data_IF_789456717491
#
_entry.id   IF_789456717491
#
_cell.length_a   1.000
_cell.length_b   1.000
_cell.length_c   1.000
_cell.angle_alpha   90.00
_cell.angle_beta   90.00
_cell.angle_gamma   90.00
#
_symmetry.space_group_name_H-M   'P 1'
#
loop_
_entity.id
_entity.type
_entity.pdbx_description
1 polymer ?
#
# COMPACT_ATOMS: atom_id res chain seq x y z
N UNK A 1 63.12 -6.76 9.71
CA UNK A 1 61.59 -7.07 9.29
C UNK A 1 60.84 -7.54 10.32
N UNK A 2 59.54 -6.88 10.18
CA UNK A 2 58.13 -6.92 10.98
C UNK A 2 57.19 -7.93 11.51
N UNK A 3 57.16 -7.86 13.28
CA UNK A 3 56.67 -8.74 13.90
C UNK A 3 56.71 -7.85 15.18
N UNK A 4 55.84 -7.51 16.16
CA UNK A 4 54.45 -8.15 16.62
C UNK A 4 53.90 -7.74 18.11
N UNK A 5 53.69 -6.88 18.49
CA UNK A 5 52.60 -6.42 19.51
C UNK A 5 53.23 -6.73 20.85
N UNK A 6 52.90 -5.47 21.84
CA UNK A 6 52.54 -5.51 23.30
C UNK A 6 51.31 -5.03 22.80
N UNK A 7 50.19 -5.51 24.34
CA UNK A 7 48.97 -5.43 24.39
C UNK A 7 49.17 -4.23 25.57
N UNK A 8 48.26 -3.32 25.01
CA UNK A 8 48.14 -1.94 26.07
C UNK A 8 46.70 -2.31 25.76
N UNK A 9 46.28 -2.28 27.38
CA UNK A 9 44.71 -2.06 27.87
C UNK A 9 44.49 -0.53 27.59
N UNK A 10 43.36 -0.31 26.85
CA UNK A 10 42.30 0.99 26.97
C UNK A 10 41.26 0.76 28.00
N UNK A 11 40.83 1.29 28.11
CA UNK A 11 39.38 1.25 29.09
C UNK A 11 38.06 1.60 28.13
N UNK A 12 37.17 0.75 27.76
CA UNK A 12 35.77 0.62 27.10
C UNK A 12 35.81 1.34 27.83
N UNK A 13 34.78 2.97 27.15
CA UNK A 13 33.82 4.00 27.90
C UNK A 13 32.32 3.30 27.83
N UNK A 14 32.16 3.08 28.83
CA UNK A 14 30.77 2.89 28.85
C UNK A 14 29.77 3.47 28.35
N UNK A 15 29.20 3.67 26.87
CA UNK A 15 28.56 4.18 25.70
C UNK A 15 26.98 4.34 27.18
N UNK A 16 26.42 5.41 27.56
CA UNK A 16 25.33 5.65 28.31
C UNK A 16 24.17 4.95 27.37
N UNK A 17 23.66 4.31 27.95
CA UNK A 17 22.21 3.46 26.65
C UNK A 17 21.12 4.69 27.33
N UNK A 18 21.02 5.26 26.22
CA UNK A 18 19.63 5.64 25.50
C UNK A 18 18.31 4.72 25.97
N UNK A 19 17.24 5.33 27.12
CA UNK A 19 16.44 4.23 27.03
C UNK A 19 15.78 3.90 25.65
N UNK A 20 15.91 2.30 25.32
CA UNK A 20 15.47 1.93 24.25
C UNK A 20 13.73 3.11 24.58
N UNK A 21 13.64 3.63 23.51
CA UNK A 21 12.25 4.22 23.40
C UNK A 21 11.48 2.58 22.56
N UNK A 22 10.72 2.02 23.48
CA UNK A 22 9.71 1.25 22.70
C UNK A 22 8.74 1.80 21.66
N UNK A 23 9.34 2.34 20.69
CA UNK A 23 8.61 2.76 19.41
C UNK A 23 8.04 1.91 18.94
N UNK A 24 6.34 2.05 19.64
CA UNK A 24 5.16 1.22 18.49
C UNK A 24 5.73 2.66 17.49
N UNK A 25 5.62 1.48 16.24
CA UNK A 25 5.96 2.20 14.82
C UNK A 25 4.70 3.14 14.59
N UNK A 26 4.85 4.31 14.05
CA UNK A 26 3.94 5.17 13.65
C UNK A 26 2.50 4.42 13.01
N UNK A 27 1.55 4.96 13.81
CA UNK A 27 0.35 4.48 12.59
C UNK A 27 0.32 4.46 10.99
N UNK A 28 -0.13 4.16 10.28
CA UNK A 28 0.12 4.25 9.05
C UNK A 28 -1.91 4.58 8.21
N UNK A 29 -2.10 5.56 7.42
CA UNK A 29 -3.39 5.79 7.01
C UNK A 29 -2.87 5.78 6.06
N UNK A 30 -3.98 4.77 5.36
CA UNK A 30 -3.94 3.78 3.60
C UNK A 30 -5.24 4.92 2.72
N UNK A 31 -5.52 5.32 2.05
CA UNK A 31 -6.69 6.21 1.09
C UNK A 31 -6.42 5.54 -0.29
N UNK A 32 -7.59 4.68 -0.23
CA UNK A 32 -8.29 4.44 -1.83
C UNK A 32 -9.60 5.18 -2.41
N UNK A 33 -8.81 5.84 -3.32
CA UNK A 33 -9.23 7.11 -4.30
C UNK A 33 -10.15 6.24 -5.24
N UNK A 34 -11.40 5.55 -4.56
CA UNK A 34 -12.61 5.19 -6.45
C UNK A 34 -13.64 6.23 -6.34
N UNK A 35 -14.22 5.35 -8.01
CA UNK A 35 -14.95 6.23 -8.37
C UNK A 35 -16.58 6.74 -7.93
N UNK A 36 -16.45 6.39 -6.58
CA UNK A 36 -17.94 6.12 -5.88
C UNK A 36 -18.09 6.81 -4.84
N UNK A 37 -16.53 6.06 -4.14
CA UNK A 37 -16.43 6.28 -2.92
C UNK A 37 -15.18 6.45 -2.55
N UNK A 38 -14.50 6.66 -1.70
CA UNK A 38 -13.57 7.06 -0.55
C UNK A 38 -13.35 6.21 0.59
N UNK A 39 -12.47 5.01 0.22
CA UNK A 39 -12.34 4.24 1.64
C UNK A 39 -10.86 4.92 2.22
N UNK A 40 -10.95 5.02 3.52
CA UNK A 40 -9.79 5.01 4.33
C UNK A 40 -9.40 3.71 5.45
N UNK A 41 -8.68 3.53 5.56
CA UNK A 41 -8.04 2.28 6.74
C UNK A 41 -6.89 2.91 7.56
N UNK A 42 -6.89 2.86 8.93
CA UNK A 42 -5.75 3.55 9.75
C UNK A 42 -4.93 1.53 10.13
N UNK A 43 -3.94 1.46 10.06
CA UNK A 43 -3.22 0.59 10.62
C UNK A 43 -1.95 0.87 11.81
N UNK A 44 -2.04 0.38 12.56
CA UNK A 44 -0.78 0.18 13.96
C UNK A 44 0.08 -0.25 12.97
N UNK A 45 1.64 0.14 13.37
CA UNK A 45 2.86 -0.68 12.94
C UNK A 45 3.25 -1.78 12.52
N UNK A 46 2.38 -2.50 13.18
CA UNK A 46 2.50 -4.48 12.63
C UNK A 46 1.55 -4.66 12.04
N UNK A 47 0.47 -3.60 11.03
CA UNK A 47 -0.09 -4.13 10.33
C UNK A 47 -1.26 -3.83 10.78
N UNK A 48 -2.03 -3.95 11.98
CA UNK A 48 -3.22 -4.64 12.95
C UNK A 48 -4.27 -3.31 12.24
N UNK A 49 -5.24 -3.38 12.34
CA UNK A 49 -6.11 -2.64 11.80
C UNK A 49 -7.15 -1.89 12.60
N UNK A 50 -6.89 -0.64 12.82
CA UNK A 50 -7.49 0.43 13.88
C UNK A 50 -8.52 0.68 13.73
N UNK A 51 -9.05 1.29 12.75
CA UNK A 51 -9.79 2.03 11.77
C UNK A 51 -9.76 1.44 10.60
N UNK A 52 -11.45 1.23 9.87
CA UNK A 52 -11.81 1.13 8.41
C UNK A 52 -12.98 2.56 8.41
N UNK A 53 -13.21 3.75 7.36
CA UNK A 53 -14.16 3.95 7.03
C UNK A 53 -14.62 3.98 5.30
N UNK A 54 -15.61 4.78 5.12
CA UNK A 54 -15.77 4.73 3.63
C UNK A 54 -16.83 6.04 3.72
N UNK A 55 -16.67 7.35 2.93
CA UNK A 55 -17.41 8.20 2.19
C UNK A 55 -17.48 7.97 1.30
N UNK A 56 -19.17 8.58 0.71
CA UNK A 56 -19.43 9.10 -1.05
C UNK A 56 -18.13 9.81 -1.26
N UNK A 57 -17.52 9.34 -3.19
CA UNK A 57 -16.68 10.27 -3.66
C UNK A 57 -17.34 12.07 -3.65
N UNK A 58 -16.48 12.70 -3.16
CA UNK A 58 -17.34 14.01 -2.94
C UNK A 58 -17.50 15.14 -4.40
N UNK A 59 -17.12 14.55 -5.27
CA UNK A 59 -16.86 14.77 -6.87
C UNK A 59 -16.01 15.87 -6.99
N UNK A 60 -15.53 16.57 -6.24
CA UNK A 60 -14.55 17.62 -6.14
C UNK A 60 -13.36 17.41 -5.65
N UNK A 61 -12.60 17.93 -6.24
CA UNK A 61 -11.19 18.02 -5.77
C UNK A 61 -10.80 18.67 -4.60
N UNK A 62 -10.76 20.01 -4.39
CA UNK A 62 -10.80 20.34 -3.25
C UNK A 62 -11.37 19.98 -2.11
N UNK A 63 -12.64 19.48 -1.76
CA UNK A 63 -13.47 18.59 -0.97
C UNK A 63 -12.45 17.40 -0.63
N UNK A 64 -11.90 16.62 -1.87
CA UNK A 64 -10.92 15.44 -1.76
C UNK A 64 -9.96 15.76 -0.81
N UNK A 65 -9.14 16.74 -1.23
CA UNK A 65 -8.01 17.49 -0.74
C UNK A 65 -8.10 17.41 1.23
N UNK A 66 -9.55 18.42 1.73
CA UNK A 66 -9.79 18.41 2.35
C UNK A 66 -9.83 17.17 3.35
N UNK A 67 -11.11 16.45 2.68
CA UNK A 67 -11.15 15.21 3.43
C UNK A 67 -9.49 14.08 3.67
N UNK A 68 -8.70 14.18 2.72
CA UNK A 68 -7.60 13.62 2.91
C UNK A 68 -7.08 14.35 4.65
N UNK A 69 -6.97 15.88 4.33
CA UNK A 69 -6.15 16.14 5.55
C UNK A 69 -7.06 16.19 6.83
N UNK A 70 -8.93 15.89 6.85
CA UNK A 70 -9.38 15.58 8.21
C UNK A 70 -8.96 14.15 8.60
N UNK A 71 -8.88 13.39 7.39
CA UNK A 71 -8.63 12.01 8.14
C UNK A 71 -7.23 11.68 8.44
N UNK A 72 -5.84 12.50 8.09
CA UNK A 72 -4.54 12.57 8.87
C UNK A 72 -4.71 13.29 10.15
N UNK A 73 -5.25 14.29 10.47
CA UNK A 73 -5.29 15.18 11.35
C UNK A 73 -6.25 14.46 12.68
N UNK A 74 -7.18 13.38 12.39
CA UNK A 74 -7.83 12.68 13.22
C UNK A 74 -7.31 11.83 13.18
N UNK A 75 -6.19 10.99 12.77
CA UNK A 75 -5.43 9.80 12.68
C UNK A 75 -4.38 10.39 13.77
N UNK A 76 -3.76 11.36 13.68
CA UNK A 76 -2.61 11.87 14.16
C UNK A 76 -2.84 12.10 15.58
N UNK A 77 -4.38 12.86 15.45
CA UNK A 77 -4.56 13.00 17.18
C UNK A 77 -5.29 11.68 18.39
N UNK A 78 -5.54 10.57 17.57
CA UNK A 78 -6.15 9.49 17.79
C UNK A 78 -4.16 8.57 18.58
N UNK A 79 -3.37 8.78 17.95
CA UNK A 79 -2.17 8.06 17.93
C UNK A 79 -1.05 8.76 18.89
N UNK A 80 -1.36 10.11 18.88
CA UNK A 80 -0.66 10.76 19.72
C UNK A 80 0.98 11.28 19.09
N UNK A 81 0.86 10.98 17.45
CA UNK A 81 2.19 11.23 16.96
C UNK A 81 1.54 11.13 15.21
N UNK A 82 2.56 12.20 14.51
CA UNK A 82 2.10 12.15 12.98
C UNK A 82 1.89 10.72 12.18
N UNK A 83 1.08 10.50 11.43
CA UNK A 83 0.91 9.22 10.68
C UNK A 83 1.67 9.21 9.57
N UNK A 84 1.80 7.95 9.05
CA UNK A 84 2.67 7.97 7.25
C UNK A 84 1.19 7.88 6.37
N UNK A 85 1.44 8.36 5.02
CA UNK A 85 -0.07 8.84 4.29
C UNK A 85 0.54 7.86 2.98
N UNK A 86 -0.44 7.18 2.82
CA UNK A 86 -0.77 6.20 1.37
C UNK A 86 -1.61 6.37 0.75
N UNK A 87 -1.63 6.46 -0.22
CA UNK A 87 -2.92 6.49 -1.25
C UNK A 87 -2.72 6.21 -2.48
N UNK A 88 -4.16 5.36 -2.69
CA UNK A 88 -4.31 4.79 -4.12
C UNK A 88 -5.09 5.54 -5.02
N UNK A 89 -4.66 5.70 -6.20
CA UNK A 89 -5.51 6.23 -7.08
C UNK A 89 -5.83 5.53 -8.21
N UNK A 90 -7.28 5.80 -9.00
CA UNK A 90 -8.02 4.78 -9.15
C UNK A 90 -7.72 4.89 -10.98
N UNK A 91 -6.01 5.42 -11.45
CA UNK A 91 -5.84 5.03 -12.48
C UNK A 91 -4.36 5.14 -11.86
N UNK A 92 -3.22 4.85 -12.84
CA UNK A 92 -1.66 5.13 -12.95
C UNK A 92 -1.23 6.53 -12.84
N UNK A 93 -0.78 7.01 -12.82
CA UNK A 93 0.14 8.63 -11.93
C UNK A 93 0.55 8.68 -13.40
N UNK A 94 1.02 10.27 -13.90
CA UNK A 94 1.34 10.39 -14.88
C UNK A 94 2.66 10.93 -14.36
N UNK A 95 3.93 10.20 -15.13
CA UNK A 95 5.65 10.21 -14.00
C UNK A 95 6.21 11.68 -13.51
N UNK A 96 5.52 12.80 -14.55
CA UNK A 96 5.88 13.74 -14.01
C UNK A 96 5.36 14.80 -13.36
N UNK A 97 4.13 14.33 -13.35
CA UNK A 97 3.24 15.04 -12.79
C UNK A 97 2.51 14.89 -11.31
N UNK A 98 2.55 13.89 -11.09
CA UNK A 98 2.16 13.20 -9.99
C UNK A 98 0.30 12.97 -10.48
N UNK A 99 0.54 13.41 -11.36
CA UNK A 99 -1.45 13.74 -11.47
C UNK A 99 -2.43 12.30 -12.20
N UNK A 100 -3.36 12.13 -11.88
CA UNK A 100 -4.03 10.79 -12.29
C UNK A 100 -4.46 10.63 -14.10
N UNK A 101 -4.35 9.82 -14.77
CA UNK A 101 -3.89 9.72 -15.67
C UNK A 101 -5.40 8.91 -16.53
N UNK A 102 -6.09 9.73 -16.91
CA UNK A 102 -7.63 9.31 -17.51
C UNK A 102 -8.03 8.75 -16.72
N UNK A 103 -8.75 8.63 -15.50
CA UNK A 103 -9.41 8.06 -14.56
C UNK A 103 -11.35 8.68 -14.37
N UNK A 104 -11.72 7.77 -13.98
CA UNK A 104 -13.66 8.03 -13.85
C UNK A 104 -13.76 9.12 -13.19
N UNK A 105 -12.87 9.15 -11.88
CA UNK A 105 -12.78 11.02 -10.97
C UNK A 105 -12.35 11.57 -11.75
N UNK A 106 -12.90 12.16 -12.62
CA UNK A 106 -12.28 13.46 -13.74
C UNK A 106 -11.73 14.08 -13.41
N UNK A 107 -11.83 14.54 -12.00
CA UNK A 107 -11.89 15.55 -10.98
C UNK A 107 -10.45 15.68 -10.64
N UNK A 108 -9.96 14.58 -10.83
CA UNK A 108 -8.22 13.98 -9.96
C UNK A 108 -7.51 14.22 -11.27
N UNK A 109 -7.50 13.98 -12.47
CA UNK A 109 -6.86 14.21 -13.79
C UNK A 109 -6.34 14.79 -13.77
N UNK A 110 -4.61 14.98 -13.79
CA UNK A 110 -3.63 15.65 -14.05
C UNK A 110 -3.95 16.98 -13.22
N UNK A 111 -4.52 16.35 -12.23
CA UNK A 111 -4.06 17.39 -10.53
C UNK A 111 -2.83 17.06 -9.77
N UNK A 112 -2.13 17.77 -9.24
CA UNK A 112 -0.86 17.74 -8.46
C UNK A 112 -1.65 16.83 -7.06
N UNK A 113 -1.77 15.91 -7.19
CA UNK A 113 -2.15 14.94 -5.53
C UNK A 113 -0.97 14.42 -5.14
N UNK A 114 0.30 14.56 -5.54
CA UNK A 114 1.38 14.56 -4.41
C UNK A 114 1.72 16.12 -3.94
N UNK A 115 1.42 17.00 -3.92
CA UNK A 115 1.96 18.54 -3.80
C UNK A 115 0.77 19.03 -3.28
N UNK A 116 -0.45 19.32 -3.27
CA UNK A 116 -1.46 19.83 -2.77
C UNK A 116 -1.81 19.01 -1.80
N UNK A 117 -1.76 17.97 -1.08
CA UNK A 117 -2.39 17.43 0.59
C UNK A 117 -0.78 18.28 1.12
N UNK A 118 0.61 18.06 0.84
CA UNK A 118 1.82 18.05 1.68
C UNK A 118 1.50 19.49 1.93
N UNK A 119 1.11 20.45 1.29
CA UNK A 119 0.85 21.96 1.34
C UNK A 119 0.26 22.21 2.42
N UNK A 120 -1.02 21.65 2.90
CA UNK A 120 -1.52 21.09 3.89
C UNK A 120 -1.38 20.22 5.28
N UNK A 121 -0.74 19.61 5.27
CA UNK A 121 0.04 18.32 5.73
C UNK A 121 1.58 18.36 6.20
N UNK A 122 1.92 18.03 7.10
CA UNK A 122 3.70 17.63 7.27
C UNK A 122 4.06 16.21 7.36
N UNK A 123 3.15 15.48 6.34
CA UNK A 123 3.07 13.98 6.68
C UNK A 123 4.00 13.63 5.19
N UNK A 124 4.65 12.31 5.58
CA UNK A 124 5.17 12.00 4.53
C UNK A 124 3.88 11.08 3.68
N UNK A 125 4.10 11.33 2.58
CA UNK A 125 3.24 10.89 1.66
C UNK A 125 3.35 10.17 0.15
N UNK A 126 2.98 9.09 0.05
CA UNK A 126 3.60 7.96 -0.69
C UNK A 126 1.56 7.99 -1.90
N UNK A 127 2.02 8.00 -2.96
CA UNK A 127 0.84 7.79 -4.18
C UNK A 127 1.18 6.85 -4.88
N UNK A 128 0.38 5.27 -5.21
CA UNK A 128 0.49 4.42 -6.46
C UNK A 128 -0.75 4.12 -7.28
N UNK A 129 -0.87 3.39 -8.23
CA UNK A 129 -1.76 2.86 -8.13
C UNK A 129 -2.71 1.70 -7.48
N UNK A 130 -4.27 1.70 -7.72
CA UNK A 130 -5.21 1.10 -6.92
C UNK A 130 -4.47 -0.43 -7.04
N UNK A 131 -4.35 -1.26 -7.92
CA UNK A 131 -3.74 -2.43 -8.53
C UNK A 131 -2.23 -2.53 -7.51
N UNK A 132 -1.49 -2.03 -7.88
CA UNK A 132 -0.62 -1.59 -7.19
C UNK A 132 -0.74 -1.55 -5.71
N UNK A 133 -1.40 -1.26 -5.10
CA UNK A 133 -1.70 -1.43 -3.30
C UNK A 133 -2.49 -2.37 -3.32
N UNK A 134 -3.69 -2.86 -4.16
CA UNK A 134 -3.77 -4.62 -3.62
C UNK A 134 -2.51 -5.46 -4.08
N UNK A 135 -1.93 -5.38 -4.97
CA UNK A 135 -0.60 -6.18 -4.75
C UNK A 135 0.40 -6.38 -3.38
N UNK A 136 0.55 -4.75 -3.14
CA UNK A 136 0.94 -4.63 -2.15
C UNK A 136 0.30 -5.51 -0.73
N UNK A 137 -0.95 -5.06 -0.67
CA UNK A 137 -1.77 -5.21 0.21
C UNK A 137 -1.70 -7.36 0.42
N UNK A 138 -1.75 -7.99 -0.48
CA UNK A 138 -1.87 -9.34 -0.92
C UNK A 138 -0.51 -9.99 -0.53
N UNK A 139 0.67 -9.17 -1.30
CA UNK A 139 1.85 -9.77 -0.75
C UNK A 139 2.86 -9.41 0.30
N UNK A 140 2.00 -9.34 1.24
CA UNK A 140 2.14 -9.20 2.86
C UNK A 140 1.35 -10.25 3.27
N UNK A 141 2.87 -10.87 4.64
CA UNK A 141 2.03 -11.45 5.73
C UNK A 141 1.25 -10.33 6.85
N UNK A 142 0.52 -10.77 8.47
CA UNK A 142 0.33 -10.07 8.87
C UNK A 142 1.04 -9.24 9.12
N UNK A 143 2.60 -9.48 9.60
CA UNK A 143 3.40 -9.14 10.20
C UNK A 143 4.42 -8.21 8.93
N UNK A 144 3.17 -8.09 8.10
CA UNK A 144 4.09 -6.77 7.09
C UNK A 144 5.62 -7.31 6.45
N UNK A 145 5.85 -8.40 6.60
CA UNK A 145 6.74 -9.04 5.38
C UNK A 145 6.80 -9.42 3.91
N UNK A 146 7.26 -9.64 3.49
CA UNK A 146 6.83 -9.86 1.59
C UNK A 146 6.65 -11.36 1.53
N UNK A 147 5.72 -12.03 1.28
CA UNK A 147 5.97 -13.04 1.56
C UNK A 147 5.28 -14.17 0.76
N UNK A 148 5.05 -13.13 -0.58
CA UNK A 148 5.13 -14.22 -1.96
C UNK A 148 4.71 -13.02 -3.17
N UNK A 149 5.25 -13.55 -4.25
CA UNK A 149 5.04 -12.68 -5.36
C UNK A 149 3.64 -12.53 -6.22
N UNK A 150 3.15 -11.38 -5.73
CA UNK A 150 1.70 -11.14 -6.11
C UNK A 150 1.58 -10.31 -7.66
N UNK A 151 1.27 -10.73 -8.73
CA UNK A 151 -0.02 -10.09 -10.03
C UNK A 151 -1.57 -9.75 -9.26
N UNK A 152 -1.83 -8.26 -9.02
CA UNK A 152 -2.93 -7.70 -8.88
C UNK A 152 -3.59 -7.22 -10.17
N UNK A 153 -5.27 -7.76 -10.20
CA UNK A 153 -5.33 -7.22 -11.44
C UNK A 153 -7.02 -6.00 -11.13
N UNK A 154 -7.14 -5.35 -10.70
CA UNK A 154 -8.22 -4.16 -10.96
C UNK A 154 -9.18 -4.48 -12.00
N UNK A 155 -10.43 -4.72 -12.35
CA UNK A 155 -11.21 -4.83 -12.59
C UNK A 155 -12.37 -4.16 -12.59
N UNK A 156 -12.89 -2.71 -13.56
CA UNK A 156 -14.05 -2.47 -13.26
C UNK A 156 -14.56 -1.80 -14.55
N UNK A 157 -14.57 -0.45 -14.31
CA UNK A 157 -14.86 0.25 -15.71
C UNK A 157 -14.09 0.51 -16.65
N UNK A 158 -12.51 0.19 -15.90
CA UNK A 158 -11.52 -0.05 -16.85
C UNK A 158 -10.57 -1.21 -16.24
N UNK A 159 -9.41 -1.72 -16.71
CA UNK A 159 -8.94 -2.82 -16.10
C UNK A 159 -7.21 -2.17 -16.07
N UNK A 160 -6.38 -2.49 -14.68
CA UNK A 160 -5.49 -1.79 -14.01
C UNK A 160 -4.45 -3.26 -13.07
N UNK A 161 -3.49 -2.67 -13.66
CA UNK A 161 -2.40 -4.26 -13.19
C UNK A 161 -1.10 -3.35 -11.93
N UNK A 162 -0.70 -4.23 -10.87
CA UNK A 162 -0.01 -4.09 -10.15
C UNK A 162 0.75 -5.15 -9.72
N UNK A 163 2.38 -5.60 -9.68
CA UNK A 163 2.84 -6.33 -8.83
C UNK A 163 3.87 -6.46 -8.06
N UNK A 164 4.01 -6.74 -7.43
CA UNK A 164 5.35 -7.02 -5.94
C UNK A 164 5.74 -8.32 -6.73
N UNK A 165 7.05 -8.22 -7.58
CA UNK A 165 8.21 -9.23 -7.39
C UNK A 165 8.88 -9.97 -6.33
N UNK A 166 9.15 -10.81 -5.72
CA UNK A 166 10.01 -11.72 -4.79
C UNK A 166 10.28 -12.55 -5.18
N UNK A 167 10.68 -13.19 -6.65
CA UNK A 167 10.94 -14.59 -7.41
C UNK A 167 9.95 -14.85 -8.52
N UNK A 168 9.43 -15.81 -8.21
CA UNK A 168 8.65 -16.35 -8.96
C UNK A 168 6.75 -15.94 -8.60
N UNK A 169 5.80 -15.87 -9.82
CA UNK A 169 4.35 -14.90 -8.96
C UNK A 169 3.97 -16.49 -8.53
N UNK A 170 3.71 -16.32 -7.19
CA UNK A 170 2.72 -17.25 -6.58
C UNK A 170 1.03 -17.13 -6.87
N UNK A 171 0.10 -16.14 -6.65
CA UNK A 171 -0.72 -15.69 -6.87
C UNK A 171 -1.63 -14.47 -7.76
N UNK A 172 -2.00 -14.89 -7.97
CA UNK A 172 -2.84 -13.71 -9.25
C UNK A 172 -4.23 -13.46 -8.28
N UNK A 173 -4.16 -12.47 -7.77
CA UNK A 173 -4.87 -11.65 -7.00
C UNK A 173 -5.53 -10.21 -8.08
N UNK A 174 -7.72 -10.56 -8.02
CA UNK A 174 -8.72 -10.28 -8.85
C UNK A 174 -9.34 -9.13 -7.36
N UNK A 175 -9.08 -7.93 -7.62
CA UNK A 175 -9.55 -6.74 -7.05
C UNK A 175 -10.54 -6.28 -7.65
N UNK A 176 -11.55 -4.96 -7.46
CA UNK A 176 -12.51 -4.23 -8.05
C UNK A 176 -13.67 -4.88 -7.91
N UNK A 177 -14.53 -4.88 -8.73
CA UNK A 177 -16.01 -5.52 -8.69
C UNK A 177 -16.25 -7.22 -8.66
N UNK A 178 -14.76 -7.39 -9.42
CA UNK A 178 -14.26 -9.44 -9.59
C UNK A 178 -14.06 -9.80 -8.41
N UNK A 179 -13.91 -8.71 -7.21
CA UNK A 179 -13.16 -9.38 -5.65
C UNK A 179 -14.88 -9.90 -5.26
N UNK A 180 -15.76 -9.05 -5.59
CA UNK A 180 -17.36 -9.77 -4.78
C UNK A 180 -18.23 -10.57 -5.74
N UNK A 181 -17.46 -10.94 -6.46
CA UNK A 181 -18.47 -12.01 -7.73
C UNK A 181 -18.42 -13.19 -7.34
N UNK A 182 -17.83 -13.54 -6.40
CA UNK A 182 -17.56 -14.69 -6.03
C UNK A 182 -17.65 -16.33 -6.95
N UNK A 183 -17.16 -16.10 -8.27
CA UNK A 183 -17.59 -16.87 -9.24
C UNK A 183 -16.33 -17.74 -9.25
N UNK A 184 -16.20 -19.06 -10.07
CA UNK A 184 -15.51 -19.98 -9.32
C UNK A 184 -14.14 -19.95 -10.25
N UNK A 185 -13.24 -19.06 -9.46
CA UNK A 185 -11.59 -19.09 -9.60
C UNK A 185 -11.12 -19.97 -10.08
N UNK A 186 -11.11 -21.79 -9.42
CA UNK A 186 -10.32 -22.97 -9.80
C UNK A 186 -10.54 -22.72 -11.03
N UNK A 187 -11.41 -22.74 -12.14
CA UNK A 187 -11.85 -23.49 -13.84
C UNK A 187 -10.80 -22.17 -14.25
N UNK A 188 -10.33 -21.29 -14.04
CA UNK A 188 -9.69 -20.43 -14.36
C UNK A 188 -8.13 -20.77 -14.02
N UNK A 189 -7.96 -21.13 -12.78
CA UNK A 189 -6.03 -21.65 -12.96
C UNK A 189 -5.89 -22.84 -13.52
N UNK A 190 -6.51 -23.24 -14.04
CA UNK A 190 -6.90 -24.78 -14.94
C UNK A 190 -6.21 -24.42 -16.00
N UNK A 191 -7.11 -23.07 -16.76
CA UNK A 191 -7.12 -22.83 -18.46
C UNK A 191 -5.20 -22.60 -18.00
N UNK A 192 -5.07 -21.46 -17.19
CA UNK A 192 -3.55 -20.58 -17.49
C UNK A 192 -2.28 -21.84 -17.30
N UNK A 193 -2.70 -23.04 -16.46
CA UNK A 193 -1.78 -24.23 -16.43
C UNK A 193 -1.54 -25.03 -17.56
N UNK A 194 -2.54 -24.98 -18.31
CA UNK A 194 -2.48 -25.28 -19.72
C UNK A 194 -1.82 -24.66 -20.80
N UNK A 195 -1.73 -23.49 -20.49
CA UNK A 195 -0.86 -22.67 -21.44
C UNK A 195 0.15 -22.11 -21.30
N UNK A 196 0.55 -22.21 -19.92
CA UNK A 196 1.94 -21.92 -19.06
C UNK A 196 3.04 -22.73 -19.95
N UNK A 197 4.20 -22.15 -20.55
CA UNK A 197 5.01 -22.33 -21.15
C UNK A 197 6.62 -23.52 -20.48
N UNK A 198 5.89 -23.29 -19.06
CA UNK A 198 6.70 -24.44 -17.58
C UNK A 198 5.77 -24.75 -16.98
N UNK A 199 5.64 -26.38 -17.26
CA UNK A 199 4.88 -27.52 -16.57
C UNK A 199 4.88 -27.32 -15.12
N UNK A 200 4.39 -27.69 -14.17
CA UNK A 200 2.80 -26.92 -13.96
C UNK A 200 2.55 -25.60 -13.09
N UNK A 201 2.92 -24.39 -13.75
CA UNK A 201 2.02 -23.15 -12.58
C UNK A 201 1.30 -23.56 -11.59
N UNK A 202 1.94 -23.56 -10.10
CA UNK A 202 1.38 -23.68 -8.96
C UNK A 202 0.76 -22.65 -8.38
N UNK A 203 0.48 -21.61 -9.12
CA UNK A 203 0.06 -20.37 -8.51
C UNK A 203 -1.45 -20.60 -8.59
N UNK A 204 -1.82 -19.69 -7.80
CA UNK A 204 -3.86 -19.32 -7.72
C UNK A 204 -4.39 -18.53 -8.07
N UNK A 205 -5.41 -18.68 -8.48
CA UNK A 205 -6.11 -16.97 -8.83
C UNK A 205 -7.30 -16.79 -7.79
N UNK A 206 -7.34 -15.80 -6.93
CA UNK A 206 -7.93 -15.64 -5.69
C UNK A 206 -8.31 -14.01 -5.92
N UNK A 207 -9.84 -14.38 -4.63
CA UNK A 207 -10.09 -12.64 -4.70
C UNK A 207 -9.19 -12.41 -3.69
N UNK A 208 -9.26 -10.40 -3.66
CA UNK A 208 -8.78 -10.15 -2.52
C UNK A 208 -9.27 -10.33 -0.93
N UNK A 209 -7.95 -10.45 -0.17
CA UNK A 209 -8.22 -11.09 0.89
C UNK A 209 -9.14 -10.09 2.18
N UNK A 210 -8.78 -8.93 1.88
CA UNK A 210 -9.54 -7.71 2.78
C UNK A 210 -10.69 -7.23 1.61
N UNK A 211 -10.96 -8.01 0.86
CA UNK A 211 -12.16 -7.54 -0.35
C UNK A 211 -11.53 -6.17 -0.99
N UNK A 212 -12.76 -5.15 -0.64
CA UNK A 212 -12.49 -3.60 -1.28
C UNK A 212 -11.40 -2.83 0.04
N UNK A 213 -11.18 -3.21 1.07
CA UNK A 213 -10.63 -2.73 1.86
C UNK A 213 -8.74 -2.92 1.53
N UNK A 214 -8.71 -3.76 0.59
CA UNK A 214 -7.20 -4.32 -0.05
C UNK A 214 -6.54 -3.11 -0.53
N UNK A 215 -7.38 -2.46 -1.10
CA UNK A 215 -6.61 -1.06 -1.42
C UNK A 215 -6.49 -0.12 -0.61
N UNK A 216 -6.78 0.43 -0.13
CA UNK A 216 -7.12 1.02 1.27
C UNK A 216 -5.70 0.33 2.73
N UNK A 217 -5.63 -0.83 2.51
CA UNK A 217 -4.44 -1.84 3.42
C UNK A 217 -3.45 -1.48 2.63
N UNK A 218 -3.44 -1.85 1.52
CA UNK A 218 -1.86 -1.84 0.63
C UNK A 218 -1.67 -0.16 0.61
N UNK A 219 -2.06 1.06 0.17
CA UNK A 219 -1.32 1.70 0.39
C UNK A 219 -1.07 2.61 1.56
N UNK A 220 -1.55 1.86 2.81
CA UNK A 220 -1.11 1.92 4.33
C UNK A 220 0.28 1.62 4.24
N UNK A 221 0.46 0.25 3.71
CA UNK A 221 1.89 -0.44 3.60
C UNK A 221 2.89 -0.18 2.62
N UNK A 222 2.36 0.46 1.74
CA UNK A 222 3.72 1.37 0.82
C UNK A 222 4.76 1.98 1.49
N UNK A 223 4.74 2.32 2.85
CA UNK A 223 5.67 2.47 3.27
C UNK A 223 6.84 1.59 3.69
N UNK A 224 6.16 0.54 3.89
CA UNK A 224 7.33 -0.78 4.29
C UNK A 224 8.02 -1.63 3.08
N UNK A 225 7.84 -0.30 2.02
CA UNK A 225 8.40 -1.76 0.63
C UNK A 225 10.29 -1.30 0.51
N UNK A 226 11.09 -0.14 1.38
CA UNK A 226 12.04 -0.32 1.18
C UNK A 226 13.01 -0.82 2.50
N UNK A 227 13.51 -2.08 2.18
CA UNK A 227 14.36 -2.79 2.75
C UNK A 227 15.74 -2.61 1.66
#
# INVERSE_FOLDING_TARGET
>A
MSGLHPRLFTPVEKSAQRPARSAVAPSALGIDLGGTKIETVVLTGDGELIRRQRILDPGEYAAAIRTIAERAASTDAAAGEACTIGIGTPRSLLPRSGGVRDGNSTYFNRRPLREDPIVALPHELRLANDASCLAVSEARNDAGAVAGSVFARVIGTGVEDGIVPDGRISDIVLGGGMSEVGGPYPRRAEVIRHHASSNPWKGRIVPARWGDASGARGAARFWAAKS
#
